data_IF_220503848092
#
_entry.id   IF_220503848092
#
_cell.length_a   1.000
_cell.length_b   1.000
_cell.length_c   1.000
_cell.angle_alpha   90.00
_cell.angle_beta   90.00
_cell.angle_gamma   90.00
#
_symmetry.space_group_name_H-M   'P 1'
#
loop_
_entity.id
_entity.type
_entity.pdbx_description
1 polymer ?
#
# COMPACT_ATOMS: atom_id res chain seq x y z
N UNK A 1 -29.26 -49.30 23.85
CA UNK A 1 -29.48 -48.02 24.23
C UNK A 1 -28.73 -46.93 23.75
N UNK A 2 -29.69 -46.02 23.13
CA UNK A 2 -29.84 -45.32 21.97
C UNK A 2 -29.27 -43.72 22.32
N UNK A 3 -28.28 -43.10 21.38
CA UNK A 3 -27.48 -42.25 21.80
C UNK A 3 -27.81 -41.29 20.10
N UNK A 4 -28.95 -40.19 21.03
CA UNK A 4 -28.98 -39.56 19.96
C UNK A 4 -27.95 -38.90 19.31
N UNK A 5 -28.16 -38.51 18.01
CA UNK A 5 -27.66 -37.59 17.31
C UNK A 5 -28.19 -36.18 17.20
N UNK A 6 -27.87 -34.92 17.93
CA UNK A 6 -28.46 -34.07 17.60
C UNK A 6 -27.56 -33.35 16.78
N UNK A 7 -28.14 -33.51 15.49
CA UNK A 7 -27.81 -32.16 14.58
C UNK A 7 -27.87 -30.79 14.56
N UNK A 8 -27.64 -29.69 15.24
CA UNK A 8 -27.94 -28.72 15.21
C UNK A 8 -28.37 -28.01 13.68
N UNK A 9 -29.79 -27.75 13.44
CA UNK A 9 -30.44 -27.12 12.67
C UNK A 9 -30.32 -25.79 12.53
N UNK A 10 -28.62 -25.30 12.01
CA UNK A 10 -28.74 -23.66 11.64
C UNK A 10 -30.38 -22.91 11.58
N UNK A 11 -31.11 -22.26 12.36
CA UNK A 11 -31.99 -21.50 11.88
C UNK A 11 -31.32 -20.51 11.14
N UNK A 12 -31.86 -20.59 9.98
CA UNK A 12 -31.82 -19.12 8.74
C UNK A 12 -31.90 -17.65 9.56
N UNK A 13 -31.44 -16.87 9.22
CA UNK A 13 -31.61 -15.77 9.73
C UNK A 13 -33.00 -15.51 9.29
N UNK A 14 -34.28 -15.03 9.80
CA UNK A 14 -35.44 -14.68 9.50
C UNK A 14 -35.48 -12.98 9.20
N UNK A 15 -34.75 -12.75 7.92
CA UNK A 15 -34.56 -11.09 7.76
C UNK A 15 -35.87 -11.07 6.68
N UNK A 16 -36.40 -10.25 7.11
CA UNK A 16 -37.19 -9.50 5.91
C UNK A 16 -37.41 -9.15 4.89
N UNK A 17 -37.80 -9.33 3.45
CA UNK A 17 -37.47 -8.61 2.33
C UNK A 17 -37.52 -7.28 2.75
N UNK A 18 -38.50 -6.54 3.22
CA UNK A 18 -38.21 -5.47 3.64
C UNK A 18 -36.74 -4.81 4.23
N UNK A 19 -35.93 -5.46 4.96
CA UNK A 19 -34.91 -5.35 6.17
C UNK A 19 -33.67 -5.94 5.24
N UNK A 20 -33.67 -6.22 3.73
CA UNK A 20 -32.37 -6.32 3.15
C UNK A 20 -32.10 -4.95 2.79
N UNK A 21 -30.63 -5.09 2.38
CA UNK A 21 -30.16 -3.61 2.12
C UNK A 21 -29.74 -4.14 0.61
N UNK A 22 -29.90 -3.70 -0.31
CA UNK A 22 -29.14 -3.92 -1.50
C UNK A 22 -27.70 -3.35 -1.61
N UNK A 23 -27.20 -4.82 -2.56
CA UNK A 23 -25.33 -4.18 -2.23
C UNK A 23 -25.05 -3.88 -3.53
N UNK A 24 -25.95 -3.24 -4.50
CA UNK A 24 -25.83 -2.34 -5.22
C UNK A 24 -25.44 -0.88 -4.93
N UNK A 25 -27.01 -0.69 -3.79
CA UNK A 25 -26.75 0.84 -3.14
C UNK A 25 -25.35 0.87 -2.58
N UNK A 26 -25.20 -0.10 -1.74
CA UNK A 26 -23.98 -0.51 -0.79
C UNK A 26 -22.84 -0.07 -1.87
N UNK A 27 -22.39 -0.35 -2.77
CA UNK A 27 -21.65 -0.19 -4.00
C UNK A 27 -21.42 0.98 -4.18
N UNK A 28 -22.41 1.55 -4.65
CA UNK A 28 -22.55 3.37 -4.69
C UNK A 28 -21.94 3.69 -3.54
N UNK A 29 -22.62 4.19 -2.76
CA UNK A 29 -22.51 4.29 -1.10
C UNK A 29 -20.44 4.38 -0.92
N UNK A 30 -20.39 3.42 -1.09
CA UNK A 30 -18.96 2.94 -0.60
C UNK A 30 -18.12 3.64 -1.34
N UNK A 31 -18.36 3.68 -3.05
CA UNK A 31 -16.78 4.05 -3.94
C UNK A 31 -17.40 6.29 -3.68
N UNK A 32 -18.47 6.21 -3.08
CA UNK A 32 -18.45 8.02 -3.45
C UNK A 32 -17.68 8.37 -2.25
N UNK A 33 -17.99 7.47 -0.78
CA UNK A 33 -17.28 8.05 0.35
C UNK A 33 -15.76 8.15 0.19
N UNK A 34 -15.61 6.61 -0.57
CA UNK A 34 -14.01 6.47 -0.76
C UNK A 34 -13.38 7.53 -1.93
N UNK A 35 -14.21 8.28 -2.90
CA UNK A 35 -13.51 9.03 -3.76
C UNK A 35 -13.56 10.32 -2.88
N UNK A 36 -14.47 10.55 -2.11
CA UNK A 36 -14.89 12.16 -1.21
C UNK A 36 -15.45 12.76 -2.33
N UNK A 37 -15.81 12.69 -3.63
CA UNK A 37 -16.57 13.21 -4.70
C UNK A 37 -17.58 12.65 -5.39
N UNK A 38 -18.58 12.48 -5.65
CA UNK A 38 -19.48 12.51 -6.74
C UNK A 38 -18.62 12.27 -8.24
N UNK A 39 -18.04 13.73 -8.87
CA UNK A 39 -17.08 13.39 -10.11
C UNK A 39 -16.36 12.17 -10.17
N UNK A 40 -15.51 12.44 -9.59
CA UNK A 40 -14.42 11.11 -9.16
C UNK A 40 -15.05 10.11 -9.25
N UNK A 41 -16.28 9.44 -8.41
CA UNK A 41 -17.13 8.35 -8.10
C UNK A 41 -17.13 8.12 -9.87
N UNK A 42 -17.96 9.03 -10.21
CA UNK A 42 -18.64 8.88 -11.69
C UNK A 42 -17.26 8.34 -12.90
N UNK A 43 -15.95 8.93 -12.56
CA UNK A 43 -15.47 8.57 -13.49
C UNK A 43 -14.75 7.06 -13.42
N UNK A 44 -14.72 7.00 -12.08
CA UNK A 44 -14.46 5.31 -11.16
C UNK A 44 -15.20 4.25 -11.53
N UNK A 45 -16.64 4.80 -11.90
CA UNK A 45 -17.31 3.45 -11.78
C UNK A 45 -18.43 3.92 -13.50
N UNK A 46 -17.58 4.33 -14.36
CA UNK A 46 -18.55 4.56 -15.10
C UNK A 46 -20.15 5.00 -15.20
N UNK A 47 -21.04 5.57 -14.56
CA UNK A 47 -22.13 5.84 -13.88
C UNK A 47 -22.50 7.25 -13.85
N UNK A 48 -23.40 7.80 -14.13
CA UNK A 48 -23.49 9.10 -14.07
C UNK A 48 -23.53 9.31 -12.65
N UNK A 49 -23.14 10.72 -12.13
CA UNK A 49 -23.18 11.16 -10.85
C UNK A 49 -24.47 11.03 -10.65
N UNK A 50 -25.63 11.62 -10.66
CA UNK A 50 -27.34 11.61 -10.56
C UNK A 50 -27.54 10.84 -10.47
N UNK A 51 -27.10 9.23 -10.98
CA UNK A 51 -27.66 7.88 -10.49
C UNK A 51 -26.51 7.83 -9.48
N UNK A 52 -25.78 8.10 -9.63
CA UNK A 52 -25.04 7.13 -8.14
C UNK A 52 -25.26 8.11 -7.01
N UNK A 53 -25.78 9.36 -6.86
CA UNK A 53 -26.42 10.17 -5.73
C UNK A 53 -27.72 9.63 -5.51
N UNK A 54 -28.85 9.33 -6.63
CA UNK A 54 -30.30 8.87 -6.28
C UNK A 54 -29.75 7.73 -5.79
N UNK A 55 -28.84 6.48 -5.87
CA UNK A 55 -29.09 5.70 -5.45
C UNK A 55 -28.90 5.52 -3.89
N UNK A 56 -27.45 6.47 -3.09
CA UNK A 56 -27.48 6.48 -2.33
C UNK A 56 -28.79 7.44 -1.29
N UNK A 57 -29.38 8.64 -2.17
CA UNK A 57 -30.26 8.91 -1.31
C UNK A 57 -31.46 7.88 -1.52
N UNK A 58 -31.76 6.83 -2.01
CA UNK A 58 -32.85 5.30 -1.72
C UNK A 58 -32.08 4.71 -0.58
N UNK A 59 -30.98 4.11 -0.23
CA UNK A 59 -30.10 3.57 0.33
C UNK A 59 -30.36 4.39 2.04
N UNK A 60 -30.36 5.50 2.17
CA UNK A 60 -30.60 6.54 3.12
C UNK A 60 -32.08 6.75 3.63
N UNK A 61 -32.81 6.88 2.71
CA UNK A 61 -34.17 6.57 2.82
C UNK A 61 -34.59 5.36 3.38
N UNK A 62 -33.86 4.05 3.18
CA UNK A 62 -33.94 2.76 3.45
C UNK A 62 -33.56 2.60 4.30
N UNK A 63 -32.68 2.87 4.84
CA UNK A 63 -32.17 3.21 6.58
C UNK A 63 -32.75 3.96 7.31
N UNK A 64 -33.18 4.91 7.35
CA UNK A 64 -34.03 6.23 7.60
C UNK A 64 -32.72 7.18 8.31
N UNK A 65 -31.66 7.08 8.09
CA UNK A 65 -30.27 7.85 8.41
C UNK A 65 -29.84 8.55 7.53
N UNK A 66 -28.68 9.79 7.50
CA UNK A 66 -28.00 9.88 6.08
C UNK A 66 -26.85 9.64 6.60
N UNK A 67 -26.22 9.16 5.31
CA UNK A 67 -25.14 8.66 5.69
C UNK A 67 -23.51 9.41 5.07
N UNK A 68 -24.23 10.16 4.00
CA UNK A 68 -22.77 11.57 3.40
C UNK A 68 -23.97 13.06 3.57
N UNK A 69 -23.11 13.51 4.02
CA UNK A 69 -23.08 15.37 4.53
C UNK A 69 -22.11 15.49 2.96
N UNK A 70 -23.12 16.74 2.29
CA UNK A 70 -22.63 17.74 1.14
C UNK A 70 -21.44 18.67 1.67
N UNK A 71 -20.82 18.97 1.20
CA UNK A 71 -19.52 20.01 1.55
C UNK A 71 -19.22 20.93 0.66
N UNK A 72 -19.04 21.86 0.77
CA UNK A 72 -18.23 22.80 -0.37
C UNK A 72 -17.11 21.91 -1.28
N UNK A 73 -16.34 21.01 -1.05
CA UNK A 73 -15.59 20.40 -1.54
C UNK A 73 -15.51 19.12 -1.68
N UNK A 74 -16.74 18.17 -1.66
CA UNK A 74 -17.05 17.26 -1.76
C UNK A 74 -17.91 16.81 -0.68
N UNK A 75 -18.25 15.33 -0.42
CA UNK A 75 -18.67 14.53 0.48
C UNK A 75 -17.99 14.14 1.48
N UNK A 76 -18.57 13.85 2.76
CA UNK A 76 -17.84 13.56 4.04
C UNK A 76 -18.68 12.12 4.69
N UNK A 77 -18.44 11.65 5.25
CA UNK A 77 -19.11 10.07 5.92
C UNK A 77 -19.56 11.11 7.52
N UNK A 78 -20.99 11.09 7.64
CA UNK A 78 -21.60 11.01 9.12
C UNK A 78 -20.90 10.08 9.98
N UNK A 79 -21.96 9.96 11.43
CA UNK A 79 -21.29 9.09 11.87
C UNK A 79 -22.06 8.01 12.02
N UNK A 80 -23.32 7.75 11.30
CA UNK A 80 -24.14 6.53 10.98
C UNK A 80 -23.35 6.01 9.72
N UNK A 81 -22.95 7.07 8.22
CA UNK A 81 -21.77 6.62 7.73
C UNK A 81 -20.62 5.99 7.62
N UNK A 82 -20.26 6.30 8.75
CA UNK A 82 -18.75 5.71 9.07
C UNK A 82 -19.16 4.21 9.85
N UNK A 83 -20.03 3.85 10.38
CA UNK A 83 -20.93 2.32 10.35
C UNK A 83 -20.84 2.28 9.20
N UNK A 84 -21.78 2.29 8.24
CA UNK A 84 -22.20 1.39 7.11
C UNK A 84 -20.93 1.24 5.98
N UNK A 85 -19.99 2.18 5.86
CA UNK A 85 -18.90 2.26 5.35
C UNK A 85 -18.03 0.97 5.56
N UNK A 86 -17.86 0.78 6.85
CA UNK A 86 -17.24 -0.24 7.30
C UNK A 86 -17.69 -1.67 7.36
N UNK A 87 -19.30 -1.78 7.55
CA UNK A 87 -19.79 -3.14 6.87
C UNK A 87 -20.23 -3.28 5.46
N UNK A 88 -19.92 -2.39 4.55
CA UNK A 88 -20.02 -2.15 3.36
C UNK A 88 -18.72 -2.65 2.65
N UNK A 89 -17.87 -2.42 3.05
CA UNK A 89 -16.66 -2.63 2.89
C UNK A 89 -16.29 -4.35 2.83
N UNK A 90 -16.69 -4.67 4.42
CA UNK A 90 -16.70 -6.16 4.60
C UNK A 90 -17.72 -7.20 3.62
N UNK A 91 -18.51 -6.42 3.30
CA UNK A 91 -19.89 -7.33 2.20
C UNK A 91 -19.67 -6.51 1.04
N UNK A 92 -18.71 -6.19 0.63
CA UNK A 92 -18.17 -6.17 -0.62
C UNK A 92 -17.24 -6.95 -1.20
N UNK A 93 -16.56 -6.49 -0.26
CA UNK A 93 -15.09 -7.84 -0.03
C UNK A 93 -15.12 -9.51 -0.36
N UNK A 94 -16.61 -9.95 0.58
CA UNK A 94 -17.18 -10.88 0.57
C UNK A 94 -17.96 -11.60 -0.54
N UNK A 95 -18.46 -10.43 -1.15
CA UNK A 95 -19.16 -11.02 -2.96
C UNK A 95 -18.07 -10.88 -4.09
N UNK A 96 -17.21 -10.17 -3.87
CA UNK A 96 -15.30 -10.17 -4.26
C UNK A 96 -15.16 -11.96 -4.50
N UNK A 97 -15.17 -12.45 -2.71
CA UNK A 97 -14.56 -13.16 -2.60
C UNK A 97 -15.36 -14.90 -3.31
N UNK A 98 -16.67 -14.73 -3.32
CA UNK A 98 -17.01 -15.24 -4.01
C UNK A 98 -17.20 -15.28 -5.53
N UNK A 99 -17.04 -14.37 -6.32
CA UNK A 99 -16.26 -14.56 -7.66
C UNK A 99 -15.37 -15.12 -8.06
N UNK A 100 -14.38 -14.69 -7.10
CA UNK A 100 -13.07 -15.35 -6.68
C UNK A 100 -12.71 -16.64 -6.68
N UNK A 101 -13.79 -17.44 -5.88
CA UNK A 101 -13.93 -18.59 -5.50
C UNK A 101 -14.57 -20.05 -6.66
N UNK A 102 -15.57 -19.31 -7.25
CA UNK A 102 -15.63 -19.56 -8.10
C UNK A 102 -14.99 -19.79 -9.66
N UNK A 103 -13.82 -18.51 -9.77
CA UNK A 103 -13.29 -18.71 -10.93
C UNK A 103 -11.71 -19.76 -10.36
N UNK A 104 -11.52 -19.72 -9.36
CA UNK A 104 -10.56 -20.65 -8.71
C UNK A 104 -11.03 -22.09 -9.24
N UNK A 105 -12.31 -22.08 -9.11
CA UNK A 105 -13.26 -23.64 -9.07
C UNK A 105 -13.29 -23.85 -10.73
N UNK A 106 -13.89 -22.80 -11.29
CA UNK A 106 -13.98 -22.52 -12.54
C UNK A 106 -12.20 -23.07 -13.91
N UNK A 107 -11.57 -22.96 -13.21
CA UNK A 107 -9.60 -22.67 -13.48
C UNK A 107 -9.60 -23.81 -12.33
N UNK A 108 -9.59 -25.08 -12.60
CA UNK A 108 -8.76 -26.12 -12.07
C UNK A 108 -6.99 -26.14 -11.99
N UNK A 109 -6.67 -25.35 -13.57
CA UNK A 109 -5.43 -25.16 -14.12
C UNK A 109 -4.69 -23.54 -14.49
N UNK A 110 -5.28 -22.65 -13.55
CA UNK A 110 -4.36 -21.55 -14.38
C UNK A 110 -3.03 -21.72 -12.94
N UNK A 111 -2.17 -22.34 -13.51
CA UNK A 111 -0.86 -21.46 -12.61
C UNK A 111 -0.46 -20.19 -12.30
N UNK A 112 -1.19 -19.50 -12.17
CA UNK A 112 -0.98 -17.92 -12.22
C UNK A 112 -0.30 -17.37 -10.92
N UNK A 113 0.26 -16.85 -10.44
CA UNK A 113 1.38 -16.40 -9.26
C UNK A 113 1.56 -14.77 -9.53
N UNK A 114 0.89 -13.27 -8.55
CA UNK A 114 1.07 -12.17 -8.61
C UNK A 114 1.90 -12.27 -7.46
N UNK A 115 2.79 -10.98 -8.10
CA UNK A 115 3.34 -10.26 -6.73
C UNK A 115 3.27 -8.78 -7.08
N UNK A 116 3.29 -8.14 -6.40
CA UNK A 116 2.87 -6.40 -6.79
C UNK A 116 4.12 -5.82 -5.76
N UNK A 117 4.36 -4.66 -5.44
CA UNK A 117 5.38 -3.95 -4.45
C UNK A 117 5.72 -2.84 -5.18
N UNK A 118 6.33 -2.00 -4.59
CA UNK A 118 6.71 -0.49 -4.80
C UNK A 118 7.92 -0.15 -5.54
N UNK A 119 8.24 0.68 -6.47
CA UNK A 119 9.11 0.92 -7.52
C UNK A 119 10.85 0.59 -7.22
N UNK A 120 11.10 1.11 -5.39
CA UNK A 120 12.57 0.51 -4.69
C UNK A 120 12.63 -0.69 -4.70
N UNK A 121 11.70 -1.68 -4.42
CA UNK A 121 11.88 -3.25 -4.34
C UNK A 121 12.15 -3.94 -5.40
N UNK A 122 10.82 -3.65 -6.83
CA UNK A 122 10.95 -3.99 -7.52
C UNK A 122 12.29 -3.38 -8.48
N UNK A 123 12.77 -2.45 -8.37
CA UNK A 123 13.71 -2.30 -9.52
C UNK A 123 15.34 -3.39 -8.50
N UNK A 124 15.20 -3.15 -7.68
CA UNK A 124 16.11 -4.20 -6.75
C UNK A 124 16.20 -5.63 -6.51
N UNK A 125 14.69 -6.24 -6.43
CA UNK A 125 15.06 -7.13 -6.25
C UNK A 125 14.16 -8.01 -7.19
N UNK A 126 13.17 -7.53 -7.69
CA UNK A 126 11.92 -8.38 -8.89
C UNK A 126 13.29 -9.42 -10.21
N UNK A 127 14.24 -8.54 -10.25
CA UNK A 127 14.69 -9.18 -11.30
C UNK A 127 15.13 -10.61 -11.28
N UNK A 128 16.29 -10.82 -9.63
CA UNK A 128 16.40 -12.11 -9.15
C UNK A 128 15.12 -13.01 -9.23
N UNK A 129 14.11 -12.67 -8.13
CA UNK A 129 13.12 -13.30 -8.25
C UNK A 129 12.66 -13.94 -9.26
N UNK A 130 12.53 -12.95 -10.76
CA UNK A 130 11.88 -13.48 -11.75
C UNK A 130 12.67 -14.57 -12.58
N UNK A 131 13.82 -14.22 -12.23
CA UNK A 131 14.90 -15.41 -13.00
C UNK A 131 14.61 -16.77 -12.20
N UNK A 132 14.82 -16.64 -11.26
CA UNK A 132 14.99 -18.04 -9.77
C UNK A 132 13.75 -18.58 -9.88
N UNK A 133 12.69 -17.98 -10.18
CA UNK A 133 11.45 -18.82 -9.69
C UNK A 133 10.70 -18.83 -11.38
N UNK A 134 11.10 -18.30 -12.47
CA UNK A 134 10.61 -18.67 -13.84
C UNK A 134 11.56 -20.12 -14.12
N UNK A 135 12.68 -20.32 -13.56
CA UNK A 135 13.59 -21.40 -13.33
C UNK A 135 12.87 -22.87 -12.62
N UNK A 136 12.52 -22.59 -11.22
CA UNK A 136 12.02 -23.07 -10.66
C UNK A 136 10.57 -23.97 -11.28
N UNK A 137 9.45 -22.78 -12.06
CA UNK A 137 8.24 -23.24 -12.14
C UNK A 137 7.85 -22.38 -13.59
N UNK A 138 8.24 -23.31 -14.66
CA UNK A 138 8.49 -22.60 -16.41
C UNK A 138 7.12 -22.38 -16.97
N UNK A 139 6.19 -22.89 -16.12
CA UNK A 139 4.95 -23.09 -16.75
C UNK A 139 3.74 -22.11 -16.02
N UNK A 140 4.20 -21.80 -15.04
CA UNK A 140 3.56 -20.98 -14.16
C UNK A 140 3.58 -19.55 -14.41
N UNK A 141 2.39 -18.87 -15.18
CA UNK A 141 2.16 -17.29 -15.44
C UNK A 141 2.30 -16.65 -14.14
N UNK A 142 3.75 -16.12 -14.18
CA UNK A 142 4.16 -15.12 -13.07
C UNK A 142 3.27 -13.40 -13.34
N UNK A 143 2.95 -12.89 -12.64
CA UNK A 143 2.92 -11.41 -12.91
C UNK A 143 3.66 -10.54 -11.68
N UNK A 144 3.61 -9.34 -12.56
CA UNK A 144 4.55 -8.65 -11.41
C UNK A 144 4.15 -7.47 -11.81
N UNK A 145 3.75 -6.89 -10.95
CA UNK A 145 2.95 -5.17 -10.46
C UNK A 145 3.39 -4.27 -9.76
N UNK A 146 4.10 -3.41 -10.51
CA UNK A 146 4.58 -2.13 -9.72
C UNK A 146 3.12 -1.29 -9.54
N UNK A 147 3.25 -0.80 -7.88
CA UNK A 147 2.74 0.46 -7.12
C UNK A 147 2.60 0.90 -6.45
N UNK A 148 2.24 2.05 -5.93
CA UNK A 148 2.26 2.40 -4.64
C UNK A 148 1.32 1.67 -3.11
N UNK A 149 1.88 1.59 -1.88
CA UNK A 149 1.44 1.43 -0.91
C UNK A 149 -0.26 0.62 -0.86
N UNK A 150 -0.84 1.95 -1.53
CA UNK A 150 -2.08 1.93 -1.20
C UNK A 150 -3.05 1.31 -2.26
N UNK A 151 -2.38 1.50 -3.14
CA UNK A 151 -3.05 0.89 -4.51
C UNK A 151 -2.73 -0.81 -4.33
N UNK A 152 -1.22 -1.48 -3.70
CA UNK A 152 -0.78 -2.73 -3.53
C UNK A 152 -2.14 -3.18 -2.32
N UNK A 153 -2.50 -2.95 -1.38
CA UNK A 153 -3.35 -3.07 -0.46
C UNK A 153 -4.65 -3.64 -1.26
N UNK A 154 -5.63 -2.73 -2.03
CA UNK A 154 -6.38 -3.01 -3.12
C UNK A 154 -6.09 -4.11 -3.75
N UNK A 155 -5.13 -3.99 -4.83
CA UNK A 155 -5.06 -5.00 -5.35
C UNK A 155 -4.68 -6.11 -4.64
N UNK A 156 -4.00 -6.57 -3.27
CA UNK A 156 -4.37 -7.51 -2.44
C UNK A 156 -5.75 -8.06 -1.97
N UNK A 157 -6.97 -7.04 -1.96
CA UNK A 157 -8.20 -7.37 -1.70
C UNK A 157 -8.72 -8.02 -2.70
N UNK A 158 -8.36 -7.42 -3.67
CA UNK A 158 -9.38 -7.57 -5.44
C UNK A 158 -9.09 -8.65 -5.63
N UNK A 159 -7.86 -9.53 -5.34
CA UNK A 159 -7.46 -10.69 -5.50
C UNK A 159 -6.69 -10.42 -6.86
N UNK A 160 -6.33 -9.21 -7.47
CA UNK A 160 -5.25 -9.33 -8.51
C UNK A 160 -4.28 -9.44 -7.90
N UNK A 161 -3.92 -9.16 -6.92
CA UNK A 161 -2.44 -10.40 -6.66
C UNK A 161 -2.55 -11.02 -5.30
N UNK A 162 -1.63 -11.62 -5.22
CA UNK A 162 -1.28 -12.65 -4.25
C UNK A 162 -0.51 -12.60 -2.92
N UNK A 163 0.70 -11.75 -3.88
CA UNK A 163 1.15 -11.12 -2.08
C UNK A 163 1.91 -10.03 -2.58
N UNK A 164 2.01 -9.04 -2.07
CA UNK A 164 2.92 -7.25 -2.10
C UNK A 164 3.51 -7.10 -0.85
N UNK A 165 4.48 -6.82 -1.47
CA UNK A 165 5.30 -5.57 -0.79
C UNK A 165 5.10 -4.41 -0.01
N UNK A 166 5.21 -4.20 1.11
CA UNK A 166 4.81 -2.79 1.66
C UNK A 166 5.63 -2.48 2.65
N UNK A 167 6.00 -0.88 2.89
CA UNK A 167 6.61 -0.28 3.72
C UNK A 167 6.23 0.21 4.96
N UNK A 168 4.23 0.03 4.99
CA UNK A 168 3.92 0.06 6.15
C UNK A 168 3.06 -0.72 6.37
N UNK A 169 2.66 -1.18 7.23
CA UNK A 169 1.72 -2.03 8.14
C UNK A 169 0.25 -1.46 7.94
N UNK A 170 -0.73 -1.51 7.32
CA UNK A 170 -1.85 -0.99 7.30
C UNK A 170 -2.75 -2.01 9.04
N UNK A 171 -3.39 -0.80 9.63
CA UNK A 171 -4.26 -2.20 10.73
C UNK A 171 -5.39 -2.42 10.29
N UNK A 172 -5.12 -4.13 9.99
CA UNK A 172 -5.65 -4.51 9.52
C UNK A 172 -5.52 -6.05 10.09
N UNK A 173 -6.61 -6.82 10.42
CA UNK A 173 -6.34 -8.09 10.91
C UNK A 173 -6.88 -9.12 9.85
N UNK A 174 -6.69 -8.48 8.66
CA UNK A 174 -7.46 -9.74 7.52
C UNK A 174 -5.88 -10.13 6.80
N UNK A 175 -4.71 -9.56 7.28
CA UNK A 175 -3.59 -9.55 6.65
C UNK A 175 -2.67 -10.34 7.54
N UNK A 176 -1.75 -11.41 6.72
CA UNK A 176 -0.94 -12.10 7.04
C UNK A 176 0.46 -11.14 6.84
N UNK A 177 1.53 -11.17 8.03
CA UNK A 177 2.56 -10.28 7.26
C UNK A 177 3.62 -11.05 8.25
N UNK A 178 4.73 -10.53 7.02
CA UNK A 178 6.26 -11.49 7.54
C UNK A 178 6.76 -9.82 6.99
N UNK A 179 7.84 -9.73 8.04
CA UNK A 179 8.72 -8.82 8.21
C UNK A 179 10.01 -9.23 6.97
N UNK A 180 10.50 -8.83 5.89
CA UNK A 180 11.38 -9.54 5.33
C UNK A 180 12.92 -8.67 5.14
N UNK A 181 12.81 -7.48 5.50
CA UNK A 181 14.07 -6.53 5.64
C UNK A 181 13.86 -5.15 6.42
N UNK A 182 14.36 -4.73 7.02
CA UNK A 182 14.90 -3.31 7.70
C UNK A 182 15.99 -2.25 6.88
N UNK A 183 15.47 -1.41 6.32
CA UNK A 183 16.30 -0.34 5.76
C UNK A 183 16.77 0.99 6.21
N UNK A 184 17.65 1.78 6.16
CA UNK A 184 17.66 3.28 6.83
C UNK A 184 17.18 4.35 5.55
N UNK A 185 16.70 5.33 6.62
CA UNK A 185 16.36 6.72 5.32
C UNK A 185 17.22 7.41 5.09
N UNK A 186 17.84 7.93 4.61
CA UNK A 186 18.26 9.33 4.20
C UNK A 186 18.20 10.29 3.93
N UNK A 187 18.96 11.27 4.04
CA UNK A 187 19.05 12.72 3.58
C UNK A 187 19.81 13.18 2.01
N UNK A 188 18.63 12.89 0.78
CA UNK A 188 19.50 13.02 -0.51
C UNK A 188 19.54 14.27 -1.20
N UNK A 189 21.07 14.46 -1.82
CA UNK A 189 20.87 15.74 -2.44
C UNK A 189 22.49 15.31 -3.56
N UNK A 190 22.44 16.29 -4.17
CA UNK A 190 23.68 17.05 -5.43
C UNK A 190 24.93 16.74 -4.36
N UNK A 191 26.18 15.96 -5.14
CA UNK A 191 27.61 15.97 -4.63
C UNK A 191 27.84 17.45 -3.73
N UNK A 192 27.86 18.44 -4.11
CA UNK A 192 28.09 19.84 -3.44
C UNK A 192 27.09 20.09 -2.82
N UNK A 193 26.45 19.97 -2.32
CA UNK A 193 25.05 20.07 -1.40
C UNK A 193 25.10 20.51 -0.27
N UNK A 194 25.26 21.41 0.52
CA UNK A 194 25.98 22.10 1.94
C UNK A 194 25.85 20.66 2.98
N UNK A 195 24.95 19.96 3.15
CA UNK A 195 24.49 18.93 4.35
C UNK A 195 25.48 17.42 3.61
N UNK A 196 25.93 17.41 2.74
CA UNK A 196 26.77 16.74 1.96
C UNK A 196 28.01 16.68 3.06
N UNK A 197 28.51 17.54 2.96
CA UNK A 197 29.92 18.23 3.75
C UNK A 197 30.06 17.89 5.27
N UNK A 198 28.95 18.51 5.64
CA UNK A 198 28.42 17.62 7.23
C UNK A 198 28.02 16.46 7.48
N UNK A 199 27.71 15.75 7.15
CA UNK A 199 27.67 14.30 6.82
C UNK A 199 26.99 13.34 7.38
N UNK A 200 26.21 14.31 7.96
CA UNK A 200 24.61 14.29 8.91
C UNK A 200 23.60 15.15 8.47
N UNK A 201 22.20 14.79 8.61
CA UNK A 201 21.16 15.47 8.52
C UNK A 201 20.60 15.91 9.32
N UNK A 202 20.55 16.80 10.04
CA UNK A 202 19.89 16.85 11.28
C UNK A 202 18.53 17.48 11.12
N UNK A 203 17.41 16.89 11.82
CA UNK A 203 16.01 17.03 11.40
C UNK A 203 15.54 18.24 11.76
N UNK A 204 15.95 18.93 12.53
CA UNK A 204 15.65 20.45 12.57
C UNK A 204 15.79 21.51 11.23
N UNK A 205 16.84 20.61 10.37
CA UNK A 205 17.48 22.05 9.54
C UNK A 205 16.97 21.18 8.08
N UNK A 206 16.46 19.97 7.79
CA UNK A 206 15.78 19.58 6.65
C UNK A 206 14.47 20.45 6.34
N UNK A 207 13.68 20.80 6.82
CA UNK A 207 12.67 21.66 6.17
C UNK A 207 13.31 23.16 5.77
N UNK A 208 14.34 23.47 5.96
CA UNK A 208 14.69 24.60 5.43
C UNK A 208 15.12 24.52 3.87
N UNK A 209 15.66 23.57 3.33
CA UNK A 209 16.06 22.54 1.95
C UNK A 209 14.83 22.77 1.43
N UNK A 210 14.65 22.26 -0.09
CA UNK A 210 13.58 22.29 -0.98
C UNK A 210 13.16 20.83 -0.88
N UNK A 211 12.81 20.42 0.29
CA UNK A 211 12.17 18.79 0.63
C UNK A 211 10.76 17.98 -0.20
N UNK A 212 11.55 17.15 -0.57
CA UNK A 212 10.11 16.48 -1.69
C UNK A 212 9.82 15.38 -0.46
N UNK A 213 8.47 15.11 -0.52
CA UNK A 213 7.52 14.23 -0.15
C UNK A 213 7.00 13.30 -0.40
N UNK A 214 6.21 12.36 -0.66
CA UNK A 214 5.40 11.67 -1.25
C UNK A 214 4.14 11.95 -0.82
N UNK A 215 3.38 11.90 -2.41
CA UNK A 215 1.75 12.51 -1.87
C UNK A 215 0.94 11.69 -1.53
N UNK A 216 1.35 10.28 -1.47
CA UNK A 216 0.23 9.44 -1.10
C UNK A 216 0.25 9.62 0.80
N UNK A 217 -0.96 9.53 1.14
CA UNK A 217 -1.25 9.22 2.66
C UNK A 217 -0.73 7.94 3.10
N UNK A 218 -0.72 7.09 2.48
CA UNK A 218 -0.41 5.97 2.91
C UNK A 218 1.02 5.39 2.80
N UNK A 219 2.05 4.77 3.55
CA UNK A 219 3.15 4.20 3.58
C UNK A 219 4.08 5.33 3.75
N UNK A 220 5.18 4.96 3.32
CA UNK A 220 6.31 6.45 3.36
C UNK A 220 5.97 7.65 3.66
N UNK A 221 4.73 8.85 3.60
CA UNK A 221 4.70 9.58 3.88
C UNK A 221 4.64 9.77 5.18
N UNK A 222 3.53 8.68 6.07
CA UNK A 222 3.19 8.81 7.05
C UNK A 222 4.10 8.17 8.03
N UNK A 223 5.00 7.70 7.95
CA UNK A 223 7.00 8.11 8.40
C UNK A 223 7.21 8.92 8.52
N UNK A 224 7.67 9.24 7.19
CA UNK A 224 8.12 11.35 7.20
C UNK A 224 7.30 11.88 8.33
N UNK A 225 5.66 11.90 7.88
CA UNK A 225 5.30 13.16 8.96
C UNK A 225 5.34 13.02 10.88
N UNK A 226 5.37 11.51 10.79
CA UNK A 226 6.02 10.99 12.14
C UNK A 226 7.02 11.50 13.01
N UNK A 227 8.04 11.39 11.77
CA UNK A 227 9.42 11.44 11.98
C UNK A 227 9.47 12.95 12.45
N UNK A 228 8.75 14.12 11.56
CA UNK A 228 8.84 15.40 12.20
C UNK A 228 8.15 16.09 12.87
N UNK A 229 6.64 15.18 13.27
CA UNK A 229 5.87 15.55 14.08
C UNK A 229 6.43 15.38 15.29
N UNK A 230 7.45 14.26 15.62
CA UNK A 230 7.97 14.14 17.53
C UNK A 230 9.10 14.98 17.30
N UNK A 231 9.74 15.64 16.38
CA UNK A 231 10.56 17.04 16.75
C UNK A 231 9.45 18.58 16.58
N UNK A 232 8.39 18.40 16.48
CA UNK A 232 7.19 19.96 16.26
C UNK A 232 7.15 20.43 15.01
N UNK A 233 7.91 19.68 14.08
CA UNK A 233 8.33 19.95 13.07
C UNK A 233 7.13 20.32 11.90
N UNK A 234 6.70 21.52 11.40
CA UNK A 234 5.27 21.07 10.49
C UNK A 234 6.15 20.94 8.67
N UNK A 235 5.77 20.03 7.83
CA UNK A 235 6.02 19.49 6.68
C UNK A 235 4.92 20.21 6.26
N UNK A 236 3.71 20.27 6.45
CA UNK A 236 2.29 20.27 5.30
C UNK A 236 2.87 21.07 3.98
N UNK A 237 3.68 21.82 3.87
CA UNK A 237 3.84 23.03 2.99
C UNK A 237 4.93 22.26 1.49
N UNK A 238 5.69 20.78 1.74
CA UNK A 238 6.92 20.59 0.98
C UNK A 238 6.01 19.77 -0.42
N UNK A 239 6.78 20.22 -1.79
CA UNK A 239 6.21 19.28 -3.00
C UNK A 239 6.54 17.90 -2.51
N UNK A 240 5.26 18.10 -3.21
CA UNK A 240 4.89 16.51 -2.88
C UNK A 240 5.09 15.57 -4.33
N UNK A 241 5.38 14.64 -4.41
CA UNK A 241 5.75 13.72 -5.40
C UNK A 241 5.58 12.32 -5.09
N UNK A 242 4.76 11.35 -6.05
CA UNK A 242 5.01 9.78 -6.02
C UNK A 242 5.92 9.08 -6.61
N UNK A 243 5.99 10.02 -7.99
CA UNK A 243 6.90 9.05 -8.81
C UNK A 243 8.24 9.41 -8.72
N UNK A 244 8.83 7.93 -8.22
CA UNK A 244 10.36 8.09 -7.99
C UNK A 244 10.93 8.46 -9.10
N UNK A 245 10.81 8.42 -10.53
CA UNK A 245 11.64 8.86 -11.84
C UNK A 245 12.01 9.99 -11.88
N UNK A 246 10.52 10.99 -11.40
CA UNK A 246 10.62 12.03 -11.61
C UNK A 246 11.90 12.51 -9.82
N UNK A 247 11.29 12.07 -9.07
CA UNK A 247 12.02 12.72 -7.81
C UNK A 247 13.37 12.89 -8.19
N UNK A 248 13.93 11.34 -8.65
CA UNK A 248 15.35 11.25 -8.92
C UNK A 248 15.91 12.40 -10.13
N UNK A 249 15.06 12.86 -10.96
CA UNK A 249 15.53 13.88 -11.95
C UNK A 249 15.35 15.07 -11.40
N UNK A 250 14.56 15.47 -10.43
CA UNK A 250 14.47 16.67 -9.88
C UNK A 250 15.45 17.15 -8.88
N UNK A 251 15.99 15.64 -8.27
CA UNK A 251 17.15 15.83 -7.22
C UNK A 251 18.95 16.00 -8.25
N UNK A 252 18.51 15.39 -9.28
CA UNK A 252 19.80 15.61 -10.46
C UNK A 252 19.79 17.01 -10.86
N UNK A 253 18.90 17.54 -11.50
CA UNK A 253 18.50 18.70 -11.93
C UNK A 253 18.45 19.79 -11.71
N UNK A 254 17.61 19.75 -9.91
CA UNK A 254 17.30 20.72 -9.83
C UNK A 254 17.72 21.11 -8.04
N UNK A 255 17.26 22.16 -7.40
CA UNK A 255 17.83 22.41 -5.91
C UNK A 255 16.95 21.16 -4.70
N UNK A 256 16.51 20.38 -5.19
CA UNK A 256 15.37 19.46 -4.57
C UNK A 256 16.25 18.21 -3.65
N UNK A 257 15.64 17.74 -2.32
CA UNK A 257 16.35 17.33 -1.78
C UNK A 257 14.97 16.25 -1.25
N UNK A 258 14.68 14.97 -1.71
CA UNK A 258 14.08 13.93 -1.11
C UNK A 258 14.62 12.79 0.02
N UNK A 259 13.35 12.79 1.01
CA UNK A 259 13.70 11.52 1.77
C UNK A 259 13.74 10.58 1.29
N UNK A 260 14.92 9.42 1.11
CA UNK A 260 14.76 8.12 0.51
C UNK A 260 15.31 7.09 1.30
N UNK A 261 14.37 6.09 1.40
CA UNK A 261 15.25 4.69 1.86
C UNK A 261 15.85 4.05 0.64
N UNK A 262 16.86 3.32 1.55
CA UNK A 262 18.21 2.96 0.74
C UNK A 262 18.06 2.20 -0.62
N UNK A 263 17.27 1.58 -0.77
CA UNK A 263 16.55 0.76 -2.12
C UNK A 263 16.62 1.64 -3.40
N UNK A 264 15.78 2.65 -2.75
CA UNK A 264 15.23 4.03 -3.93
C UNK A 264 16.75 4.63 -4.16
N UNK A 265 17.83 4.90 -3.47
CA UNK A 265 19.10 5.91 -3.82
C UNK A 265 20.12 4.85 -4.03
N UNK A 266 20.36 4.11 -3.50
CA UNK A 266 21.34 3.27 -3.79
C UNK A 266 22.05 3.32 -4.86
N UNK A 267 21.63 2.40 -5.90
CA UNK A 267 21.94 2.97 -7.47
C UNK A 267 22.85 4.41 -7.96
N UNK A 268 22.55 5.41 -7.21
CA UNK A 268 22.69 6.75 -7.84
C UNK A 268 23.84 6.72 -6.61
N UNK A 269 23.71 6.35 -5.64
CA UNK A 269 24.75 6.60 -4.57
C UNK A 269 25.92 6.03 -5.19
N UNK A 270 26.16 4.35 -5.63
CA UNK A 270 27.05 3.89 -6.46
C UNK A 270 27.75 4.42 -7.43
N UNK A 271 26.63 4.79 -8.10
CA UNK A 271 27.59 6.07 -9.68
C UNK A 271 27.76 6.51 -9.22
N UNK A 272 27.57 7.80 -8.18
CA UNK A 272 28.13 9.01 -7.16
C UNK A 272 27.33 10.01 -8.27
N UNK A 273 25.98 9.70 -8.65
CA UNK A 273 25.68 10.62 -9.64
C UNK A 273 24.45 11.62 -8.16
N UNK A 274 24.33 11.12 -7.14
CA UNK A 274 24.06 11.73 -6.51
C UNK A 274 24.88 11.40 -4.72
N UNK A 275 25.06 11.66 -3.45
CA UNK A 275 25.16 11.73 -2.37
C UNK A 275 23.66 11.47 -1.00
N UNK A 276 24.18 10.60 0.09
CA UNK A 276 23.50 10.28 0.84
C UNK A 276 23.82 10.46 2.59
N UNK A 277 23.26 11.14 3.30
CA UNK A 277 23.52 11.33 4.42
C UNK A 277 22.75 10.60 5.74
N UNK A 278 22.96 10.45 6.70
CA UNK A 278 22.38 9.46 7.24
C UNK A 278 21.70 11.11 8.36
N UNK A 279 20.26 10.29 8.67
CA UNK A 279 19.33 11.53 9.32
C UNK A 279 19.71 11.36 10.96
N UNK A 280 19.56 12.60 11.50
CA UNK A 280 19.55 12.71 12.83
C UNK A 280 18.60 13.70 13.80
N UNK A 281 17.56 12.94 14.35
CA UNK A 281 17.93 11.56 14.68
C UNK A 281 17.82 10.26 13.95
N UNK A 282 18.19 9.18 13.57
CA UNK A 282 18.19 8.30 12.56
C UNK A 282 17.01 7.32 12.07
N UNK A 283 16.68 7.54 11.56
CA UNK A 283 15.22 7.03 10.84
C UNK A 283 15.73 5.79 10.60
N UNK A 284 14.78 4.43 10.17
CA UNK A 284 14.01 3.33 9.60
C UNK A 284 13.15 2.89 9.40
N UNK A 285 13.22 2.25 8.47
CA UNK A 285 11.06 1.64 8.03
C UNK A 285 11.60 0.15 7.58
N UNK A 286 10.62 -0.58 7.96
CA UNK A 286 10.33 -2.06 7.60
C UNK A 286 9.95 -2.28 6.07
N UNK A 287 10.53 -3.54 5.62
CA UNK A 287 9.67 -3.88 4.74
C UNK A 287 9.15 -5.18 4.79
N UNK A 288 7.89 -5.62 4.27
CA UNK A 288 6.94 -6.37 4.45
C UNK A 288 6.17 -7.22 3.20
N UNK A 289 6.60 -8.43 3.46
CA UNK A 289 5.42 -9.70 2.32
C UNK A 289 4.29 -9.43 3.25
N UNK A 290 3.49 -9.06 2.59
CA UNK A 290 1.73 -9.35 3.00
C UNK A 290 1.10 -10.38 2.04
N UNK A 291 -0.12 -10.92 2.80
CA UNK A 291 -1.03 -11.47 1.64
C UNK A 291 -2.57 -11.43 2.78
N UNK A 292 -3.44 -11.93 2.37
CA UNK A 292 -4.14 -12.02 2.78
C UNK A 292 -4.42 -13.27 3.54
N UNK A 293 -5.22 -13.61 5.06
CA UNK A 293 -4.83 -14.37 5.93
C UNK A 293 -5.74 -15.47 5.12
N UNK A 294 -7.27 -15.24 5.04
CA UNK A 294 -8.52 -16.08 4.63
C UNK A 294 -8.47 -16.71 2.96
N UNK A 295 -6.79 -16.47 2.38
CA UNK A 295 -6.95 -16.85 1.21
C UNK A 295 -5.51 -17.88 1.35
N UNK A 296 -5.93 -18.89 1.48
CA UNK A 296 -4.28 -19.84 1.59
C UNK A 296 -3.48 -19.39 -0.31
N UNK A 297 -2.37 -19.32 0.17
CA UNK A 297 -1.97 -19.15 -1.25
C UNK A 297 -1.37 -21.06 -1.79
N UNK A 298 -1.39 -20.73 -2.93
CA UNK A 298 -0.93 -22.07 -3.87
C UNK A 298 0.40 -21.94 -3.26
N UNK A 299 0.70 -23.86 -3.71
CA UNK A 299 2.42 -23.85 -3.48
C UNK A 299 2.96 -22.98 -4.26
N UNK A 300 3.23 -22.83 -5.23
CA UNK A 300 3.51 -21.55 -6.15
C UNK A 300 3.78 -20.24 -5.28
N UNK A 301 2.82 -19.76 -5.01
CA UNK A 301 2.30 -18.56 -4.41
C UNK A 301 3.40 -18.43 -3.12
N UNK A 302 3.47 -19.69 -1.98
CA UNK A 302 4.45 -20.22 -1.10
C UNK A 302 5.50 -20.17 -1.40
N UNK A 303 6.23 -20.38 -2.61
CA UNK A 303 7.57 -20.25 -2.94
C UNK A 303 7.68 -19.18 -3.43
N UNK A 304 7.13 -18.48 -3.76
CA UNK A 304 7.19 -17.34 -4.51
C UNK A 304 7.74 -16.45 -2.97
N UNK A 305 6.51 -16.29 -1.96
CA UNK A 305 6.81 -15.81 -1.00
C UNK A 305 8.20 -16.23 -0.20
N UNK A 306 8.73 -17.85 -0.20
CA UNK A 306 9.71 -17.95 0.29
C UNK A 306 11.37 -16.95 -0.49
N UNK A 307 10.87 -17.54 -1.81
CA UNK A 307 12.10 -17.00 -2.29
C UNK A 307 12.11 -15.26 -2.33
N UNK A 308 11.23 -14.77 -1.94
CA UNK A 308 11.34 -13.20 -1.89
C UNK A 308 11.76 -13.03 -0.48
N UNK A 309 11.44 -13.78 0.62
CA UNK A 309 11.89 -13.17 1.70
C UNK A 309 13.12 -13.86 1.64
N UNK A 310 13.79 -14.93 1.35
CA UNK A 310 14.85 -15.17 1.26
C UNK A 310 16.12 -14.34 0.42
N UNK A 311 15.73 -13.65 -0.78
CA UNK A 311 16.54 -12.80 -1.23
C UNK A 311 16.27 -11.67 -0.70
N UNK A 312 15.64 -10.87 -0.17
CA UNK A 312 15.40 -9.70 0.61
C UNK A 312 16.14 -9.13 1.70
N UNK A 313 16.00 -11.13 2.90
CA UNK A 313 16.41 -11.38 4.00
C UNK A 313 18.36 -11.53 3.93
N UNK A 314 18.41 -11.87 2.47
CA UNK A 314 20.00 -12.28 2.30
C UNK A 314 20.66 -10.63 1.75
N UNK A 315 20.27 -9.66 1.93
CA UNK A 315 20.90 -8.35 1.63
C UNK A 315 21.07 -7.75 2.38
N UNK A 316 20.41 -8.39 4.06
CA UNK A 316 21.03 -7.11 5.42
C UNK A 316 22.35 -7.18 5.27
N UNK A 317 23.06 -7.54 5.38
CA UNK A 317 24.48 -7.23 5.12
C UNK A 317 25.13 -6.07 3.80
N UNK A 318 24.37 -6.22 3.07
CA UNK A 318 24.73 -5.26 1.91
C UNK A 318 24.17 -3.83 2.01
N UNK A 319 22.81 -3.75 2.85
CA UNK A 319 21.89 -2.87 3.19
C UNK A 319 22.97 -1.51 3.95
N UNK A 320 24.35 -1.32 3.67
CA UNK A 320 24.90 -0.52 3.90
C UNK A 320 25.33 0.93 2.70
N UNK A 321 25.18 1.81 2.26
CA UNK A 321 25.75 2.63 1.69
C UNK A 321 26.86 3.14 1.95
N UNK A 322 27.77 3.29 1.21
CA UNK A 322 29.20 3.46 1.21
C UNK A 322 29.17 5.60 1.95
N UNK A 323 29.01 5.21 3.27
CA UNK A 323 29.08 6.80 3.61
C UNK A 323 30.07 6.94 3.04
N UNK A 324 30.34 8.40 3.06
CA UNK A 324 31.78 9.29 2.47
C UNK A 324 33.01 9.22 3.68
N UNK A 325 34.29 9.28 3.19
CA UNK A 325 35.21 8.92 4.04
C UNK A 325 35.57 9.05 5.35
N UNK A 326 34.99 10.27 5.58
CA UNK A 326 35.54 11.28 7.10
C UNK A 326 34.61 10.71 8.19
N UNK A 327 33.62 9.61 7.51
CA UNK A 327 32.39 9.24 8.67
C UNK A 327 33.20 7.52 9.39
N UNK A 328 34.25 7.11 8.94
CA UNK A 328 35.09 6.12 9.64
C UNK A 328 35.75 6.30 10.98
N UNK A 329 35.43 8.10 11.03
CA UNK A 329 36.84 8.69 12.55
C UNK A 329 36.23 9.21 13.40
N UNK A 330 34.96 9.20 13.78
CA UNK A 330 33.96 9.36 14.94
C UNK A 330 33.76 8.13 15.95
#
# INVERSE_FOLDING_TARGET
MKAANKKGSGELPNIAAKDFIDSRKLYYFYHAASCGRFTIAEAVLGVAQSAISRQIQVLESDLGVQLLERTGHGVRLTKAGKIVYKHASEILDQMSDVKRDLEITANEQTDQVALAGPPSFMTTYAPEIVIRFRQMYPHVKLSVVEAATGNLLAHLVDGAVDLAIVVQIPKSTKLEVTTIAEEDVYFTAAPDHPVITEGVAKREHIPEYNLILPASLLGTKTTFLRYFEEGGIDISSQLQIDSLPLMKRLLLEGPYCPLMGELSCRELVQSRELQAVPLDPPLKRNIYLVHLKKRPLSPEANALAELVTTIAGSDKDRMQLPLSKRQKKA
#
